data_IF_446537265703
#
_entry.id   IF_446537265703
#
_cell.length_a   1.000
_cell.length_b   1.000
_cell.length_c   1.000
_cell.angle_alpha   90.00
_cell.angle_beta   90.00
_cell.angle_gamma   90.00
#
_symmetry.space_group_name_H-M   'P 1'
#
loop_
_entity.id
_entity.type
_entity.pdbx_description
1 polymer ?
#
# COMPACT_ATOMS: atom_id res chain seq x y z
N UNK A 1 -20.69 -2.45 16.91
CA UNK A 1 -20.37 -1.60 16.50
C UNK A 1 -20.19 -1.50 14.79
N UNK A 2 -21.39 -1.13 14.58
CA UNK A 2 -21.89 -1.07 12.75
C UNK A 2 -20.94 0.03 12.23
N UNK A 3 -20.52 -0.82 11.59
CA UNK A 3 -19.55 -0.03 10.24
C UNK A 3 -20.48 0.47 9.25
N UNK A 4 -20.58 1.98 9.04
CA UNK A 4 -21.36 2.58 8.28
C UNK A 4 -20.37 2.60 7.07
N UNK A 5 -20.77 1.44 5.96
CA UNK A 5 -20.57 1.56 4.47
C UNK A 5 -20.79 2.89 4.27
N UNK A 6 -20.49 3.97 3.79
CA UNK A 6 -20.76 4.42 2.89
C UNK A 6 -21.19 3.65 1.59
N UNK A 7 -21.82 3.48 1.25
CA UNK A 7 -22.65 2.46 -0.12
C UNK A 7 -22.05 3.37 -1.44
N UNK A 8 -20.85 2.94 -1.20
CA UNK A 8 -20.38 3.14 -2.78
C UNK A 8 -20.48 2.11 -3.57
N UNK A 9 -20.87 2.19 -4.72
CA UNK A 9 -21.35 1.19 -5.85
C UNK A 9 -20.83 0.28 -6.57
N UNK A 10 -19.34 0.06 -5.86
CA UNK A 10 -18.24 -0.75 -6.57
C UNK A 10 -18.90 -2.40 -5.85
N UNK A 11 -18.82 -3.32 -6.01
CA UNK A 11 -18.92 -4.84 -6.47
C UNK A 11 -17.63 -5.20 -5.16
N UNK A 12 -18.11 -5.29 -4.16
CA UNK A 12 -16.78 -6.35 -3.24
C UNK A 12 -17.00 -7.95 -3.04
N UNK A 13 -16.01 -8.21 -3.03
CA UNK A 13 -14.62 -7.95 -3.21
C UNK A 13 -14.11 -7.98 -4.49
N UNK A 14 -13.21 -6.91 -4.67
CA UNK A 14 -12.83 -6.59 -6.11
C UNK A 14 -11.38 -6.79 -6.13
N UNK A 15 -10.85 -7.36 -7.31
CA UNK A 15 -9.50 -7.52 -7.34
C UNK A 15 -9.33 -6.34 -8.87
N UNK A 16 -8.02 -5.61 -8.64
CA UNK A 16 -7.62 -4.83 -9.41
C UNK A 16 -6.17 -5.05 -10.30
N UNK A 17 -5.83 -4.81 -11.13
CA UNK A 17 -4.76 -5.51 -11.82
C UNK A 17 -3.86 -4.28 -12.39
N UNK A 18 -2.19 -4.47 -12.03
CA UNK A 18 -1.46 -4.19 -12.80
C UNK A 18 -0.74 -4.60 -13.49
N UNK A 19 0.36 -4.04 -14.03
CA UNK A 19 1.61 -4.62 -15.09
C UNK A 19 2.45 -5.58 -14.19
N UNK A 20 2.57 -6.17 -13.21
CA UNK A 20 3.55 -6.69 -12.10
C UNK A 20 2.62 -7.23 -11.18
N UNK A 21 1.19 -6.88 -10.61
CA UNK A 21 0.26 -6.56 -9.42
C UNK A 21 -0.69 -7.81 -10.09
N UNK A 22 -1.53 -8.23 -8.74
CA UNK A 22 -2.97 -8.54 -8.27
C UNK A 22 -2.91 -8.04 -7.06
N UNK A 23 -3.44 -6.54 -6.87
CA UNK A 23 -4.23 -6.26 -5.88
C UNK A 23 -5.79 -7.26 -5.50
N UNK A 24 -5.36 -7.92 -4.53
CA UNK A 24 -6.94 -8.96 -4.69
C UNK A 24 -6.88 -9.12 -3.07
N UNK A 25 -8.15 -9.54 -2.29
CA UNK A 25 -8.84 -9.53 -1.22
C UNK A 25 -7.71 -11.56 -0.75
N UNK A 26 -7.17 -11.60 0.43
CA UNK A 26 -6.36 -11.93 1.34
C UNK A 26 -7.05 -13.04 1.28
N UNK A 27 -6.16 -14.84 1.42
CA UNK A 27 -6.61 -16.20 0.95
C UNK A 27 -5.68 -16.76 2.21
N UNK A 28 -6.26 -17.64 2.57
CA UNK A 28 -5.74 -18.65 3.43
C UNK A 28 -4.47 -18.83 3.29
N UNK A 29 -3.85 -18.67 1.73
CA UNK A 29 -2.35 -19.15 2.07
C UNK A 29 -1.46 -17.71 1.87
N UNK A 30 -2.05 -16.59 2.10
CA UNK A 30 -1.09 -15.63 2.23
C UNK A 30 -0.96 -15.40 3.68
N UNK A 31 -1.63 -16.14 4.51
CA UNK A 31 -1.69 -16.02 6.49
C UNK A 31 0.33 -16.46 6.59
N UNK A 32 1.01 -16.98 6.33
CA UNK A 32 2.36 -16.57 6.73
C UNK A 32 3.26 -15.00 6.06
N UNK A 33 2.69 -14.79 5.02
CA UNK A 33 3.36 -13.70 4.46
C UNK A 33 2.38 -12.24 5.04
N UNK A 34 1.27 -12.49 5.86
CA UNK A 34 0.59 -12.13 6.69
C UNK A 34 1.03 -11.63 8.14
N UNK A 35 1.59 -12.53 8.78
CA UNK A 35 1.65 -12.67 9.89
C UNK A 35 3.36 -12.38 10.04
N UNK A 36 4.10 -12.23 8.91
CA UNK A 36 5.41 -11.83 8.73
C UNK A 36 5.64 -10.55 8.39
N UNK A 37 4.56 -9.65 7.54
CA UNK A 37 4.00 -8.16 7.67
C UNK A 37 4.58 -7.49 8.62
N UNK A 38 3.36 -8.35 9.64
CA UNK A 38 3.03 -7.90 10.90
C UNK A 38 4.13 -7.73 12.36
N UNK A 39 4.86 -9.01 11.84
CA UNK A 39 5.87 -8.95 12.84
C UNK A 39 7.32 -8.50 12.56
N UNK A 40 7.48 -8.72 11.32
CA UNK A 40 9.11 -8.30 10.76
C UNK A 40 9.25 -6.69 11.06
N UNK A 41 10.39 -6.40 12.19
CA UNK A 41 11.12 -4.97 12.41
C UNK A 41 11.09 -4.32 11.17
N UNK A 42 11.74 -4.62 10.45
CA UNK A 42 12.29 -4.38 9.21
C UNK A 42 11.32 -3.47 8.76
N UNK A 43 9.97 -4.33 8.24
CA UNK A 43 8.83 -3.56 7.33
C UNK A 43 8.05 -2.77 8.55
N UNK A 44 7.85 -3.44 9.77
CA UNK A 44 7.29 -2.20 11.26
C UNK A 44 8.07 -1.01 11.66
N UNK A 45 9.15 -0.70 11.00
CA UNK A 45 9.72 0.14 11.51
C UNK A 45 9.82 1.17 12.02
N UNK A 46 8.79 1.70 10.75
CA UNK A 46 7.66 2.84 10.54
C UNK A 46 5.85 2.83 11.22
N UNK A 47 5.73 1.54 11.44
CA UNK A 47 4.45 0.88 11.70
C UNK A 47 4.29 1.19 13.38
N UNK A 48 4.77 2.06 14.03
CA UNK A 48 4.66 1.22 15.50
C UNK A 48 5.15 0.14 16.17
N UNK A 49 6.23 -0.80 15.16
CA UNK A 49 6.66 -1.90 16.02
C UNK A 49 6.25 -3.21 15.36
N UNK A 50 6.67 -3.86 16.17
CA UNK A 50 5.76 -5.37 16.11
C UNK A 50 4.44 -5.60 16.09
N UNK A 51 3.27 -6.44 16.42
CA UNK A 51 2.14 -6.15 16.54
C UNK A 51 2.19 -7.26 18.10
N UNK A 52 1.06 -7.26 18.74
CA UNK A 52 1.24 -7.67 20.45
C UNK A 52 1.16 -9.56 20.12
N UNK A 53 1.40 -10.07 21.23
CA UNK A 53 1.25 -11.63 20.82
C UNK A 53 -0.21 -11.99 20.63
N UNK A 54 -1.20 -11.00 21.38
CA UNK A 54 -2.23 -11.25 20.87
C UNK A 54 -2.99 -10.94 19.49
N UNK A 55 -2.80 -9.80 19.00
CA UNK A 55 -2.83 -9.67 17.58
C UNK A 55 -2.46 -10.67 16.57
N UNK A 56 -1.15 -11.15 17.33
CA UNK A 56 -0.29 -12.36 16.30
C UNK A 56 -1.07 -13.05 16.44
N UNK A 57 -1.64 -13.93 17.73
CA UNK A 57 -1.99 -15.01 17.53
C UNK A 57 -3.94 -15.02 17.01
N UNK A 58 -4.27 -14.23 17.15
CA UNK A 58 -4.98 -13.97 16.52
C UNK A 58 -5.77 -14.06 14.67
N UNK A 59 -4.49 -13.88 14.34
CA UNK A 59 -4.53 -13.44 13.18
C UNK A 59 -3.74 -14.83 12.30
N UNK A 60 -3.05 -16.31 13.30
CA UNK A 60 -3.18 -17.16 13.23
C UNK A 60 -3.70 -18.00 13.22
N UNK A 61 -5.19 -18.09 14.22
CA UNK A 61 -6.27 -18.93 14.57
C UNK A 61 -7.66 -17.95 13.71
N UNK A 62 -7.86 -17.15 13.51
CA UNK A 62 -8.63 -16.77 12.61
C UNK A 62 -9.06 -16.99 11.35
N UNK A 63 -10.24 -16.99 10.42
CA UNK A 63 -10.32 -16.98 9.29
C UNK A 63 -9.83 -15.68 8.77
N UNK A 64 -9.16 -15.50 7.78
CA UNK A 64 -8.85 -14.55 7.07
C UNK A 64 -10.22 -13.90 6.54
N UNK A 65 -10.74 -13.15 7.09
CA UNK A 65 -12.17 -12.27 6.69
C UNK A 65 -11.84 -11.56 4.83
N UNK A 66 -13.09 -11.21 4.68
CA UNK A 66 -13.27 -10.57 3.22
C UNK A 66 -13.11 -9.34 3.89
N UNK A 67 -12.51 -8.32 4.23
CA UNK A 67 -12.77 -6.75 5.05
C UNK A 67 -12.22 -6.09 3.61
N UNK A 68 -13.71 -4.89 3.70
CA UNK A 68 -13.95 -3.60 2.61
C UNK A 68 -12.59 -2.92 3.01
N UNK A 69 -12.20 -2.75 1.41
CA UNK A 69 -11.07 -1.86 1.52
C UNK A 69 -9.36 -2.17 1.73
N UNK A 70 -9.39 -3.29 2.52
CA UNK A 70 -7.90 -4.53 2.45
C UNK A 70 -7.72 -5.39 1.45
N UNK A 71 -6.82 -5.35 1.23
CA UNK A 71 -6.05 -6.17 0.05
C UNK A 71 -4.69 -6.88 0.28
N UNK A 72 -4.40 -8.02 -0.42
CA UNK A 72 -2.42 -7.93 -0.63
C UNK A 72 -2.35 -7.64 -1.99
N UNK A 73 -1.23 -7.37 -1.75
CA UNK A 73 -0.27 -6.91 -2.88
C UNK A 73 -0.06 -8.78 -3.42
N UNK A 74 -0.12 -9.21 -4.24
CA UNK A 74 0.69 -10.26 -5.42
C UNK A 74 1.11 -10.53 -6.41
N UNK A 75 1.90 -11.30 -6.51
CA UNK A 75 3.05 -10.91 -8.16
C UNK A 75 1.78 -11.73 -9.17
N UNK A 76 1.59 -11.17 -10.39
CA UNK A 76 1.05 -11.22 -11.50
C UNK A 76 1.35 -12.62 -11.76
N UNK A 77 2.40 -12.92 -11.68
CA UNK A 77 3.86 -14.14 -12.48
C UNK A 77 2.93 -15.70 -11.55
N UNK A 78 3.13 -15.63 -10.52
CA UNK A 78 2.77 -16.68 -9.63
C UNK A 78 1.95 -16.61 -8.27
N UNK A 79 1.20 -15.40 -8.19
CA UNK A 79 0.34 -15.25 -7.16
C UNK A 79 0.78 -15.41 -5.44
N UNK A 80 2.08 -14.84 -5.44
CA UNK A 80 2.85 -14.96 -4.16
C UNK A 80 3.14 -13.34 -3.89
N UNK A 81 2.49 -13.34 -2.50
CA UNK A 81 2.28 -12.53 -1.21
C UNK A 81 3.12 -11.79 -1.14
N UNK A 82 3.63 -10.31 -1.58
CA UNK A 82 4.62 -9.30 -1.26
C UNK A 82 4.68 -8.01 0.08
N UNK A 83 3.30 -8.38 -0.05
CA UNK A 83 2.94 -7.08 0.82
C UNK A 83 1.42 -6.72 0.94
N UNK A 84 0.83 -5.69 1.48
CA UNK A 84 -0.23 -5.39 1.85
C UNK A 84 -0.78 -4.05 1.51
N UNK A 85 -1.95 -3.62 0.78
CA UNK A 85 -2.63 -1.88 0.47
C UNK A 85 -4.16 -1.82 0.98
N UNK A 86 -4.06 -0.73 2.07
CA UNK A 86 -5.50 -0.78 1.91
C UNK A 86 -6.10 0.89 1.60
N UNK A 87 -7.20 0.87 1.74
CA UNK A 87 -7.55 1.89 1.09
C UNK A 87 -9.15 1.94 2.45
N UNK A 88 -9.12 2.62 3.35
CA UNK A 88 -9.72 2.48 4.78
C UNK A 88 -10.49 4.07 5.20
N UNK A 89 -11.76 4.05 6.09
CA UNK A 89 -11.84 5.25 6.74
C UNK A 89 -11.09 5.12 7.85
N UNK A 90 -10.14 6.25 7.68
CA UNK A 90 -9.60 7.03 9.74
C UNK A 90 -9.99 8.27 9.46
N UNK A 91 -10.32 8.71 10.68
CA UNK A 91 -10.64 10.27 10.91
C UNK A 91 -12.03 10.91 10.05
N UNK A 92 -12.84 9.40 9.26
CA UNK A 92 -13.98 10.15 8.28
C UNK A 92 -13.36 10.40 7.17
N UNK A 93 -12.19 10.33 7.07
CA UNK A 93 -11.57 10.43 5.62
C UNK A 93 -11.52 9.05 5.07
N UNK A 94 -10.96 8.70 3.88
CA UNK A 94 -10.39 7.89 3.18
C UNK A 94 -9.09 7.55 2.96
N UNK A 95 -8.83 6.69 3.92
CA UNK A 95 -7.09 6.89 4.12
C UNK A 95 -6.07 5.63 2.99
N UNK A 96 -5.07 5.94 2.29
CA UNK A 96 -4.35 5.48 1.91
C UNK A 96 -2.77 4.64 2.51
N UNK A 97 -2.93 3.03 3.26
CA UNK A 97 -2.12 2.74 3.65
C UNK A 97 -1.65 1.65 2.74
N UNK A 98 -0.13 1.31 3.09
CA UNK A 98 0.68 0.26 2.40
C UNK A 98 1.98 -0.47 2.96
N UNK A 99 2.35 -1.46 3.15
CA UNK A 99 3.50 -2.44 3.18
C UNK A 99 3.62 -3.54 2.78
N UNK A 100 4.91 -3.44 2.16
CA UNK A 100 5.87 -4.50 1.80
C UNK A 100 6.68 -5.07 2.44
N UNK A 101 6.71 -6.35 2.16
CA UNK A 101 8.23 -7.59 2.73
C UNK A 101 9.45 -6.77 2.52
N UNK A 102 10.28 -6.83 2.89
CA UNK A 102 11.71 -5.96 3.15
C UNK A 102 12.36 -6.69 1.23
N UNK A 103 12.59 -7.55 0.94
CA UNK A 103 12.84 -8.16 -0.28
C UNK A 103 11.90 -7.74 -1.60
N UNK A 104 10.69 -6.83 -1.23
CA UNK A 104 10.41 -6.69 -2.32
C UNK A 104 10.57 -4.92 -2.17
N UNK A 105 10.80 -4.02 -1.39
CA UNK A 105 10.81 -3.19 -1.47
C UNK A 105 12.30 -2.12 -2.32
N UNK A 106 11.87 -0.96 -2.95
CA UNK A 106 13.20 -0.36 -3.19
C UNK A 106 12.69 -1.13 -5.18
N UNK A 107 11.79 -1.86 -5.42
CA UNK A 107 11.44 -2.44 -6.85
C UNK A 107 10.20 -1.89 -7.33
N UNK A 108 9.79 -0.39 -7.09
CA UNK A 108 8.78 0.07 -7.37
C UNK A 108 7.39 -0.54 -7.29
N UNK A 109 7.51 -1.19 -6.71
CA UNK A 109 5.76 -2.33 -6.22
C UNK A 109 4.82 -1.18 -5.77
N UNK A 110 5.09 -0.26 -4.26
CA UNK A 110 4.34 0.13 -3.99
C UNK A 110 4.45 1.37 -4.75
N UNK A 111 4.85 2.29 -5.97
CA UNK A 111 4.58 2.94 -6.56
C UNK A 111 3.29 2.30 -7.58
N UNK A 112 3.34 1.47 -8.07
CA UNK A 112 2.73 0.44 -8.99
C UNK A 112 1.22 0.32 -8.41
N UNK A 113 1.28 -0.29 -6.99
CA UNK A 113 0.19 -0.68 -6.37
C UNK A 113 -0.82 0.25 -5.96
N UNK A 114 0.26 1.62 -5.52
CA UNK A 114 -0.88 2.89 -5.33
C UNK A 114 -1.60 3.54 -6.59
N UNK A 115 -0.97 3.42 -7.28
CA UNK A 115 -1.42 3.94 -8.78
C UNK A 115 -2.70 3.26 -9.19
N UNK A 116 -2.59 1.72 -9.00
CA UNK A 116 -3.52 0.71 -9.64
C UNK A 116 -4.73 1.24 -8.69
N UNK A 117 -4.43 1.13 -7.23
CA UNK A 117 -5.60 1.79 -6.42
C UNK A 117 -6.39 2.81 -6.08
N UNK A 118 -5.70 4.25 -6.67
CA UNK A 118 -5.87 5.43 -6.75
C UNK A 118 -6.46 5.68 -7.57
N UNK A 119 -5.89 4.84 -9.12
CA UNK A 119 -6.96 4.65 -10.42
C UNK A 119 -8.23 4.06 -9.99
N UNK A 120 -8.48 3.09 -9.53
CA UNK A 120 -9.70 2.18 -8.99
C UNK A 120 -10.42 3.06 -8.61
N UNK A 121 -9.79 3.45 -7.02
CA UNK A 121 -10.54 4.33 -6.44
C UNK A 121 -11.60 5.73 -6.76
N UNK A 122 -10.35 6.34 -7.80
CA UNK A 122 -10.85 7.43 -8.46
C UNK A 122 -12.71 7.38 -9.71
N UNK A 123 -12.42 5.98 -9.97
CA UNK A 123 -13.33 5.55 -11.08
C UNK A 123 -14.86 4.91 -10.40
N UNK A 124 -14.42 4.13 -9.18
CA UNK A 124 -15.47 3.39 -8.40
C UNK A 124 -16.18 3.98 -6.94
N UNK A 125 -15.27 5.22 -6.50
CA UNK A 125 -15.74 6.29 -5.27
C UNK A 125 -15.86 7.16 -5.50
N UNK A 126 -17.37 8.16 -4.76
CA UNK A 126 -17.78 9.00 -4.39
C UNK A 126 -16.54 10.03 -4.16
N UNK A 127 -15.85 9.68 -3.31
CA UNK A 127 -14.94 10.56 -2.14
C UNK A 127 -13.55 11.30 -3.19
N UNK A 128 -14.13 12.76 -2.68
CA UNK A 128 -12.90 13.50 -3.01
C UNK A 128 -11.82 13.35 -2.90
N UNK A 129 -11.29 13.53 -1.89
CA UNK A 129 -10.08 13.28 -1.26
C UNK A 129 -9.42 12.27 -0.66
N UNK A 130 -8.39 11.74 -0.91
CA UNK A 130 -7.78 10.52 -0.05
C UNK A 130 -6.35 10.84 0.89
N UNK A 131 -6.26 10.46 2.47
CA UNK A 131 -5.38 11.14 2.86
C UNK A 131 -4.31 10.23 3.17
N UNK A 132 -3.18 10.30 3.56
CA UNK A 132 -2.30 9.16 4.02
C UNK A 132 -1.22 9.61 5.54
N UNK A 133 -1.31 9.18 6.15
CA UNK A 133 0.24 9.32 7.33
C UNK A 133 1.17 8.59 6.94
N UNK A 134 2.57 9.17 7.25
CA UNK A 134 3.50 8.95 7.39
C UNK A 134 4.69 9.27 7.85
N UNK A 135 5.24 8.70 9.15
CA UNK A 135 6.54 8.95 9.89
C UNK A 135 7.32 9.90 8.71
N UNK A 136 7.71 11.58 9.55
CA UNK A 136 8.35 12.24 9.42
C UNK A 136 9.88 11.53 8.58
N UNK A 137 10.30 10.38 9.43
CA UNK A 137 12.10 9.77 9.04
C UNK A 137 11.52 8.86 7.89
N UNK A 138 10.15 8.44 7.48
CA UNK A 138 10.05 7.40 6.49
C UNK A 138 10.37 8.32 5.17
N UNK A 139 11.43 8.30 5.05
CA UNK A 139 11.64 9.07 3.62
C UNK A 139 10.97 9.07 2.17
N UNK A 140 11.22 7.32 2.66
CA UNK A 140 10.74 6.67 1.27
C UNK A 140 9.26 6.91 1.20
N UNK A 141 8.66 6.24 1.96
CA UNK A 141 7.02 6.70 1.51
C UNK A 141 6.58 8.00 1.64
N UNK A 142 7.55 9.19 2.83
CA UNK A 142 6.91 10.68 1.92
C UNK A 142 7.51 10.99 0.51
N UNK A 143 8.15 10.77 0.05
CA UNK A 143 8.95 10.95 -0.94
C UNK A 143 7.90 10.32 -2.38
N UNK A 144 7.50 8.98 -2.02
CA UNK A 144 6.48 8.48 -3.00
C UNK A 144 5.42 8.84 -2.67
N UNK A 145 4.59 9.43 -1.57
CA UNK A 145 3.51 9.89 -1.58
C UNK A 145 3.69 11.17 -2.23
N UNK A 146 4.43 12.01 -2.30
CA UNK A 146 5.06 13.63 -3.31
C UNK A 146 4.63 13.00 -4.22
N UNK A 147 4.82 12.09 -4.87
CA UNK A 147 5.43 11.58 -6.43
C UNK A 147 3.79 10.98 -7.07
N UNK A 148 3.23 10.46 -5.80
CA UNK A 148 1.54 10.23 -6.48
C UNK A 148 0.75 12.14 -6.56
N UNK A 149 1.47 12.94 -5.89
CA UNK A 149 0.74 13.92 -5.75
C UNK A 149 0.45 14.39 -4.47
N UNK A 150 0.63 13.41 -3.13
CA UNK A 150 0.14 14.25 -1.61
C UNK A 150 0.88 14.89 -1.42
N UNK A 151 -0.12 16.47 -1.26
CA UNK A 151 0.84 17.45 -0.39
C UNK A 151 0.24 17.33 0.98
N UNK A 152 1.19 17.90 1.79
CA UNK A 152 1.53 17.58 3.35
C UNK A 152 0.38 18.81 3.68
N UNK A 153 -0.73 18.28 4.69
CA UNK A 153 -2.10 18.90 5.05
C UNK A 153 -1.24 19.71 6.49
N UNK A 154 -0.87 18.73 7.21
CA UNK A 154 -0.68 18.94 8.70
C UNK A 154 0.52 18.42 9.09
N UNK A 155 1.48 18.79 10.41
CA UNK A 155 2.38 17.57 11.13
C UNK A 155 1.56 17.49 12.19
N UNK A 156 1.37 16.06 12.59
CA UNK A 156 1.09 15.34 13.99
C UNK A 156 2.18 14.87 15.03
N UNK A 157 1.69 14.83 16.32
CA UNK A 157 2.45 14.29 17.19
C UNK A 157 1.74 12.80 17.50
N UNK A 158 1.61 11.88 17.26
CA UNK A 158 1.09 10.58 17.32
C UNK A 158 2.04 9.40 18.10
N UNK A 159 1.84 8.87 18.58
CA UNK A 159 2.58 7.40 19.26
C UNK A 159 3.77 7.76 19.24
N UNK A 160 4.19 8.84 20.05
CA UNK A 160 5.42 9.24 20.66
C UNK A 160 6.31 9.77 19.15
N UNK A 161 6.12 9.92 17.89
CA UNK A 161 6.54 9.98 16.45
C UNK A 161 5.95 11.41 16.10
N UNK A 162 6.84 11.95 15.25
CA UNK A 162 6.42 12.81 14.71
C UNK A 162 5.58 12.39 13.40
N UNK A 163 4.48 12.41 12.99
CA UNK A 163 4.16 12.04 11.62
C UNK A 163 3.46 13.40 10.85
N UNK A 164 3.72 13.14 9.48
CA UNK A 164 2.64 13.87 8.45
C UNK A 164 1.60 13.21 8.04
N UNK A 165 0.81 13.92 8.07
CA UNK A 165 -0.82 13.78 7.16
C UNK A 165 -0.81 14.63 6.20
N UNK A 166 -0.45 13.57 4.85
CA UNK A 166 -0.63 13.97 3.63
C UNK A 166 -2.51 14.09 3.07
N UNK A 167 -2.30 14.78 1.82
CA UNK A 167 -3.95 14.70 1.13
C UNK A 167 -3.57 14.60 -0.07
N UNK A 168 -4.05 14.14 -1.45
CA UNK A 168 -4.72 14.37 -2.43
C UNK A 168 -5.87 14.28 -2.43
N UNK A 169 -6.11 15.31 -4.18
CA UNK A 169 -7.66 15.07 -4.50
C UNK A 169 -7.67 13.79 -5.28
N UNK A 170 -8.33 12.90 -4.95
CA UNK A 170 -8.84 11.59 -5.97
C UNK A 170 -9.71 12.27 -7.57
N UNK A 171 -10.20 13.51 -7.51
CA UNK A 171 -10.54 13.70 -8.77
C UNK A 171 -9.13 14.20 -9.53
N UNK A 172 -8.39 14.66 -9.31
CA UNK A 172 -6.77 15.09 -10.35
C UNK A 172 -6.44 13.64 -11.03
N UNK A 173 -6.15 13.91 -12.13
CA UNK A 173 -5.24 12.51 -12.95
C UNK A 173 -3.73 12.38 -11.93
N UNK A 174 -3.69 11.16 -11.99
CA UNK A 174 -2.29 10.39 -11.36
C UNK A 174 -1.48 10.96 -12.21
N UNK A 175 -0.13 11.58 -11.26
CA UNK A 175 0.88 12.23 -12.15
C UNK A 175 1.67 11.37 -13.73
N UNK A 176 1.61 11.53 -14.89
CA UNK A 176 1.66 10.87 -15.92
C UNK A 176 3.10 10.29 -15.00
N UNK A 177 3.61 9.07 -15.74
CA UNK A 177 4.69 7.86 -15.44
C UNK A 177 5.62 8.44 -16.06
N UNK A 178 6.47 9.24 -16.05
CA UNK A 178 7.83 9.86 -16.76
C UNK A 178 8.20 8.29 -16.38
N UNK A 179 8.29 7.65 -17.99
CA UNK A 179 8.77 6.62 -18.31
C UNK A 179 11.00 6.94 -18.39
N UNK A 180 10.49 6.65 -16.93
CA UNK A 180 12.42 6.21 -16.79
C UNK A 180 12.55 4.69 -16.84
N UNK A 181 12.38 4.15 -17.97
CA UNK A 181 13.45 3.62 -18.74
C UNK A 181 14.43 3.62 -18.75
N UNK A 182 15.47 3.79 -17.73
CA UNK A 182 16.82 3.59 -17.88
C UNK A 182 17.47 2.78 -18.66
N UNK A 183 17.38 2.63 -19.70
CA UNK A 183 17.89 1.53 -20.24
C UNK A 183 19.35 1.35 -19.92
N UNK A 184 19.35 0.08 -19.03
CA UNK A 184 20.80 -0.02 -18.87
C UNK A 184 21.60 -0.53 -20.15
N UNK A 185 22.65 0.54 -20.42
CA UNK A 185 23.15 -0.31 -21.69
C UNK A 185 23.98 -1.66 -21.13
N UNK A 186 23.95 -2.42 -22.01
CA UNK A 186 24.63 -3.47 -21.45
C UNK A 186 26.12 -2.95 -21.99
N UNK A 187 26.74 -3.43 -21.42
CA UNK A 187 28.36 -3.55 -21.45
C UNK A 187 29.07 -4.12 -22.60
N UNK A 188 29.39 -3.44 -23.43
CA UNK A 188 30.00 -3.92 -24.40
C UNK A 188 31.19 -5.14 -24.47
N UNK A 189 30.73 -6.05 -25.14
CA UNK A 189 31.26 -7.62 -24.51
C UNK A 189 32.94 -7.72 -24.90
N UNK A 190 33.43 -8.61 -23.90
CA UNK A 190 35.15 -8.58 -24.10
C UNK A 190 35.73 -8.87 -25.29
N UNK A 191 36.76 -7.53 -26.02
CA UNK A 191 37.51 -7.99 -27.48
C UNK A 191 38.70 -9.38 -26.51
N UNK A 192 38.11 -10.44 -27.10
CA UNK A 192 39.35 -11.34 -27.35
C UNK A 192 40.45 -10.84 -28.27
N UNK A 193 41.87 -10.67 -27.61
CA UNK A 193 42.68 -10.96 -28.24
C UNK A 193 43.63 -12.06 -28.08
#
# INVERSE_FOLDING_TARGET
>A
MVVVTKEGTAEWPVRIRSPRLVIRPPGDADRTALIRLMTDPVTREYLGGAVDYASRQALELSPLGITWGRWVLALAEDDTMIGSITLDYDRGELELSYALLPEWTGLGYAAESCIALLDWARRELEDEVVIAISQTRNKRSVALLRKLGFTVRKGLEEFGTQQLLLERSLREPLPAKEATLQTAEDPPPPTRR
#
